data_IF_698846221279
#
_entry.id   IF_698846221279
#
_cell.length_a   1.000
_cell.length_b   1.000
_cell.length_c   1.000
_cell.angle_alpha   90.00
_cell.angle_beta   90.00
_cell.angle_gamma   90.00
#
_symmetry.space_group_name_H-M   'P 1'
#
loop_
_entity.id
_entity.type
_entity.pdbx_description
1 polymer ?
#
# COMPACT_ATOMS: atom_id res chain seq x y z
N UNK A 1 -6.35 -16.18 5.05
CA UNK A 1 -6.94 -15.52 4.36
C UNK A 1 -5.63 -14.96 3.46
N UNK A 2 -6.38 -14.62 1.83
CA UNK A 2 -5.51 -14.61 1.08
C UNK A 2 -5.27 -12.82 0.83
N UNK A 3 -3.50 -12.81 1.04
CA UNK A 3 -2.71 -11.86 1.28
C UNK A 3 -2.26 -11.35 -0.53
N UNK A 4 -2.52 -10.24 -0.72
CA UNK A 4 -1.69 -9.75 -1.49
C UNK A 4 -0.66 -8.56 -0.84
N UNK A 5 0.89 -8.76 -2.30
CA UNK A 5 2.04 -8.11 -1.69
C UNK A 5 2.02 -6.90 -2.65
N UNK A 6 2.00 -5.68 -2.37
CA UNK A 6 1.76 -4.49 -3.43
C UNK A 6 3.48 -3.49 -3.35
N UNK A 7 3.87 -3.48 -4.32
CA UNK A 7 4.79 -2.03 -4.26
C UNK A 7 4.61 -1.02 -4.31
N UNK A 8 5.05 -0.14 -3.22
CA UNK A 8 5.02 1.32 -3.15
C UNK A 8 6.01 1.72 -2.89
N UNK A 9 6.01 3.33 -3.35
CA UNK A 9 7.02 4.16 -3.12
C UNK A 9 7.60 4.86 -1.98
N UNK A 10 6.77 4.56 -0.87
CA UNK A 10 7.14 4.71 0.34
C UNK A 10 5.90 4.16 0.92
N UNK A 11 6.62 2.98 2.21
CA UNK A 11 5.89 1.64 3.21
C UNK A 11 4.92 2.56 4.09
N UNK A 12 5.42 3.62 4.60
CA UNK A 12 4.60 4.28 5.75
C UNK A 12 3.86 5.56 5.24
N UNK A 13 3.85 6.09 4.17
CA UNK A 13 3.17 6.93 3.49
C UNK A 13 1.71 6.29 3.15
N UNK A 14 2.16 5.21 2.41
CA UNK A 14 1.00 4.24 1.96
C UNK A 14 0.18 3.64 3.35
N UNK A 15 0.88 3.31 4.39
CA UNK A 15 -0.13 2.37 5.47
C UNK A 15 -0.86 3.80 6.22
N UNK A 16 -0.57 4.93 6.19
CA UNK A 16 -0.87 6.01 6.84
C UNK A 16 -1.94 6.63 5.98
N UNK A 17 -1.87 6.52 4.33
CA UNK A 17 -3.26 6.79 3.78
C UNK A 17 -4.06 6.04 3.62
N UNK A 18 -3.69 4.84 3.33
CA UNK A 18 -4.72 3.49 3.47
C UNK A 18 -5.54 3.94 4.62
N UNK A 19 -4.68 3.88 5.68
CA UNK A 19 -5.84 3.90 7.15
C UNK A 19 -6.76 5.18 7.35
N UNK A 20 -6.16 6.58 6.37
CA UNK A 20 -7.20 7.85 6.56
C UNK A 20 -8.33 6.90 5.55
N UNK A 21 -8.25 6.55 4.75
CA UNK A 21 -9.26 6.11 3.57
C UNK A 21 -10.15 4.56 4.70
N UNK A 22 -10.03 4.52 5.60
CA UNK A 22 -10.76 3.19 6.80
C UNK A 22 -9.97 1.94 6.07
N UNK A 23 -9.20 1.70 5.13
CA UNK A 23 -8.77 0.22 4.97
C UNK A 23 -7.40 -0.05 5.64
N UNK A 24 -7.22 -1.12 6.43
CA UNK A 24 -6.15 -1.42 6.80
C UNK A 24 -5.37 -2.35 6.32
N UNK A 25 -4.14 -1.64 6.20
CA UNK A 25 -2.66 -2.47 5.63
C UNK A 25 -1.77 -2.83 6.83
N UNK A 26 -0.62 -3.47 6.13
CA UNK A 26 0.14 -4.06 7.24
C UNK A 26 1.65 -3.60 6.62
N UNK A 27 2.20 -3.19 6.64
CA UNK A 27 3.99 -3.28 6.38
C UNK A 27 4.51 -4.72 5.94
N UNK A 28 4.69 -4.58 4.57
CA UNK A 28 6.07 -5.70 4.17
C UNK A 28 7.22 -5.87 4.56
N UNK A 29 7.86 -5.03 4.86
CA UNK A 29 8.94 -4.98 5.53
C UNK A 29 9.32 -6.06 6.32
N UNK A 30 8.79 -6.34 8.08
CA UNK A 30 8.32 -7.49 8.32
C UNK A 30 8.55 -8.86 8.29
N UNK A 31 8.27 -9.38 6.45
CA UNK A 31 8.24 -10.20 5.93
C UNK A 31 9.35 -10.64 4.69
N UNK A 32 9.78 -9.48 4.40
CA UNK A 32 10.71 -9.63 3.38
C UNK A 32 12.23 -10.39 3.93
N UNK A 33 12.77 -11.32 2.82
CA UNK A 33 14.08 -11.56 3.18
C UNK A 33 14.82 -11.15 2.37
N UNK A 34 15.84 -10.68 2.83
CA UNK A 34 17.32 -9.94 2.06
C UNK A 34 16.82 -8.70 1.60
N UNK A 35 17.77 -7.75 1.05
CA UNK A 35 17.60 -6.44 0.38
C UNK A 35 16.91 -6.61 -0.68
N UNK A 36 15.38 -6.92 -0.29
CA UNK A 36 14.33 -6.62 -1.41
C UNK A 36 14.30 -5.35 -2.28
N UNK A 37 13.87 -5.55 -2.99
CA UNK A 37 14.42 -4.09 -4.28
C UNK A 37 13.03 -2.96 -4.32
N UNK A 38 12.64 -2.57 -3.31
CA UNK A 38 11.66 -1.57 -2.89
C UNK A 38 10.98 -1.81 -1.87
N UNK A 39 10.10 -0.85 -1.32
CA UNK A 39 8.83 -0.71 -0.18
C UNK A 39 7.64 -1.01 -0.60
N UNK A 40 6.85 -2.29 0.34
CA UNK A 40 6.36 -3.05 0.31
C UNK A 40 5.16 -2.71 0.87
N UNK A 41 3.45 -2.99 0.68
CA UNK A 41 2.55 -3.53 1.79
C UNK A 41 1.85 -4.52 1.96
N UNK A 42 1.33 -5.28 2.94
CA UNK A 42 0.40 -6.06 2.38
C UNK A 42 -1.42 -5.92 2.64
N UNK A 43 -1.82 -6.90 1.98
CA UNK A 43 -3.44 -6.40 2.23
C UNK A 43 -3.69 -7.76 2.45
N UNK A 44 -4.99 -8.24 3.35
CA UNK A 44 -6.22 -9.24 3.18
C UNK A 44 -7.03 -9.16 2.79
N UNK A 45 -7.27 -9.73 1.61
CA UNK A 45 -8.56 -9.24 0.51
C UNK A 45 -9.19 -10.48 0.42
N UNK A 46 -9.46 -11.19 1.42
CA UNK A 46 -10.40 -12.39 1.12
C UNK A 46 -12.14 -12.43 1.54
N UNK A 47 -12.15 -11.13 2.26
CA UNK A 47 -13.28 -10.43 2.41
C UNK A 47 -13.74 -9.15 1.88
N UNK A 48 -13.10 -8.85 0.98
CA UNK A 48 -13.38 -7.44 0.45
C UNK A 48 -14.66 -7.65 -0.92
N UNK A 49 -15.55 -6.41 -0.65
CA UNK A 49 -17.33 -6.47 -1.26
C UNK A 49 -17.02 -5.75 -2.50
N UNK A 50 -15.50 -4.46 -2.40
CA UNK A 50 -15.88 -3.39 -3.68
C UNK A 50 -14.79 -3.57 -3.58
N UNK A 51 -14.49 -4.67 -4.85
CA UNK A 51 -12.54 -4.68 -5.57
C UNK A 51 -11.74 -3.84 -6.11
N UNK A 52 -12.87 -3.10 -7.02
CA UNK A 52 -12.51 -1.80 -7.87
C UNK A 52 -11.98 -0.51 -6.81
N UNK A 53 -13.01 -0.19 -5.95
CA UNK A 53 -12.58 0.99 -4.98
C UNK A 53 -11.42 0.77 -4.05
N UNK A 54 -11.63 -0.85 -3.71
CA UNK A 54 -9.90 -1.07 -2.71
C UNK A 54 -8.71 -0.39 -3.66
N UNK A 55 -8.89 -1.85 -4.94
CA UNK A 55 -7.55 -1.17 -6.13
C UNK A 55 -7.45 0.31 -6.79
N UNK A 56 -8.48 0.89 -6.71
CA UNK A 56 -8.38 2.61 -6.51
C UNK A 56 -7.99 3.33 -5.14
N UNK A 57 -8.21 2.94 -4.16
CA UNK A 57 -7.37 3.79 -3.07
C UNK A 57 -6.02 3.22 -3.22
N UNK A 58 -6.03 1.80 -3.02
CA UNK A 58 -4.29 1.31 -3.34
C UNK A 58 -3.47 1.67 -4.11
N UNK A 59 -3.77 1.97 -5.23
CA UNK A 59 -3.41 2.15 -6.36
C UNK A 59 -2.57 4.09 -5.91
N UNK A 60 -3.30 4.89 -5.22
CA UNK A 60 -3.59 6.22 -4.98
C UNK A 60 -2.34 6.37 -4.32
N UNK A 61 -2.98 4.99 -2.88
CA UNK A 61 -1.69 5.11 -2.18
C UNK A 61 -0.39 4.27 -2.64
N UNK A 62 -0.35 3.82 -3.14
CA UNK A 62 0.87 3.24 -3.42
C UNK A 62 2.50 4.25 -4.23
N UNK A 63 1.75 5.26 -5.01
CA UNK A 63 1.88 6.27 -5.69
C UNK A 63 2.43 7.51 -4.54
N UNK A 64 3.70 8.23 -4.20
CA UNK A 64 3.66 9.32 -4.00
C UNK A 64 3.41 10.36 -4.84
N UNK A 65 2.57 11.04 -4.00
CA UNK A 65 2.03 12.25 -4.91
C UNK A 65 2.60 13.10 -5.46
N UNK A 66 2.69 12.94 -6.38
CA UNK A 66 3.94 13.83 -7.18
C UNK A 66 4.66 14.90 -6.34
N UNK A 67 5.64 15.32 -5.93
CA UNK A 67 5.90 16.46 -5.11
C UNK A 67 6.20 17.65 -6.48
N UNK A 68 5.08 18.49 -6.08
CA UNK A 68 5.41 19.59 -7.00
C UNK A 68 6.46 20.01 -6.49
N UNK A 69 7.78 20.09 -7.77
CA UNK A 69 8.78 20.40 -7.67
C UNK A 69 8.51 22.47 -7.50
N UNK A 70 8.39 22.95 -6.25
CA UNK A 70 8.35 24.26 -6.04
C UNK A 70 9.55 25.24 -5.99
N UNK A 71 9.72 25.52 -7.41
CA UNK A 71 9.99 26.91 -7.52
C UNK A 71 11.24 27.03 -6.94
#
# INVERSE_FOLDING_TARGET
GLNLWIPVDDERDAVVALAASGIGAAPGGPFQVGDGGGDHIRLTISRVTDPDGLAEAVARAARRGGGTVGR
#
